data_IF_979712946120
#
_entry.id   IF_979712946120
#
_cell.length_a   1.000
_cell.length_b   1.000
_cell.length_c   1.000
_cell.angle_alpha   90.00
_cell.angle_beta   90.00
_cell.angle_gamma   90.00
#
_symmetry.space_group_name_H-M   'P 1'
#
loop_
_entity.id
_entity.type
_entity.pdbx_description
1 polymer ?
#
# COMPACT_ATOMS: atom_id res chain seq x y z
N UNK A 1 26.46 -6.07 13.12
CA UNK A 1 25.14 -6.15 12.85
C UNK A 1 25.53 -5.72 11.78
N UNK A 2 23.96 -6.52 10.86
CA UNK A 2 24.27 -6.79 9.29
C UNK A 2 23.71 -5.61 8.76
N UNK A 3 22.89 -4.52 9.10
CA UNK A 3 22.15 -3.62 8.50
C UNK A 3 20.77 -4.31 7.61
N UNK A 4 20.39 -5.39 8.41
CA UNK A 4 19.03 -5.99 7.74
C UNK A 4 17.57 -5.44 9.17
N UNK A 5 16.65 -5.04 7.95
CA UNK A 5 16.03 -4.63 8.79
C UNK A 5 14.22 -5.16 8.14
N UNK A 6 13.68 -6.20 9.06
CA UNK A 6 13.00 -7.35 9.02
C UNK A 6 11.89 -6.68 8.92
N UNK A 7 11.25 -5.40 9.14
CA UNK A 7 9.76 -4.53 9.54
C UNK A 7 9.21 -4.96 7.98
N UNK A 8 7.71 -5.40 8.43
CA UNK A 8 6.93 -5.52 6.99
C UNK A 8 6.24 -4.37 7.03
N UNK A 9 6.08 -3.19 5.74
CA UNK A 9 5.51 -2.03 5.95
C UNK A 9 4.00 -2.61 4.87
N UNK A 10 4.07 -3.77 4.90
CA UNK A 10 2.75 -3.97 4.39
C UNK A 10 1.39 -3.45 5.13
N UNK A 11 1.00 -3.29 6.43
CA UNK A 11 0.25 -2.60 7.15
C UNK A 11 -0.21 -1.79 7.04
N UNK A 12 1.05 -0.68 6.72
CA UNK A 12 1.11 0.46 6.25
C UNK A 12 0.40 1.09 4.60
N UNK A 13 1.17 -0.09 3.99
CA UNK A 13 0.34 0.32 2.79
C UNK A 13 -0.97 -0.02 1.95
N UNK A 14 -1.95 -1.05 3.04
CA UNK A 14 -3.32 -1.31 2.51
C UNK A 14 -3.67 -0.10 3.68
N UNK A 15 -3.32 0.00 4.59
CA UNK A 15 -3.98 1.51 5.61
C UNK A 15 -4.26 2.85 4.32
N UNK A 16 -2.96 3.26 3.76
CA UNK A 16 -2.69 4.25 3.00
C UNK A 16 -3.54 3.95 2.09
N UNK A 17 -4.03 3.11 1.02
CA UNK A 17 -4.91 2.83 0.14
C UNK A 17 -6.39 3.14 0.32
N UNK A 18 -6.94 2.89 1.69
CA UNK A 18 -7.63 2.70 2.24
C UNK A 18 -8.11 4.62 2.65
N UNK A 19 -7.22 4.92 2.89
CA UNK A 19 -7.34 6.85 2.98
C UNK A 19 -7.47 7.08 1.66
N UNK A 20 -6.50 7.21 1.28
CA UNK A 20 -6.81 7.49 -0.38
C UNK A 20 -7.92 7.73 -0.78
N UNK A 21 -8.76 6.54 -0.71
CA UNK A 21 -10.11 5.82 -1.08
C UNK A 21 -10.80 6.88 -0.61
N UNK A 22 -10.73 6.92 0.89
CA UNK A 22 -11.95 7.99 2.08
C UNK A 22 -12.22 9.12 1.76
N UNK A 23 -10.30 9.69 1.18
CA UNK A 23 -10.26 10.81 0.76
C UNK A 23 -10.80 11.37 -0.49
N UNK A 24 -10.92 10.47 -1.49
CA UNK A 24 -11.63 11.04 -2.71
C UNK A 24 -12.79 11.00 -2.51
N UNK A 25 -13.73 9.77 -2.04
CA UNK A 25 -15.28 10.02 -1.73
C UNK A 25 -15.41 11.05 -0.67
N UNK A 26 -14.39 11.49 0.05
CA UNK A 26 -14.99 12.35 1.31
C UNK A 26 -14.95 14.39 0.54
N UNK A 27 -14.24 14.42 -0.24
CA UNK A 27 -14.09 15.44 -0.97
C UNK A 27 -13.74 15.56 -2.46
N UNK A 28 -14.66 14.54 -2.50
CA UNK A 28 -14.86 14.38 -4.35
C UNK A 28 -13.36 15.17 -4.97
N UNK A 29 -12.62 13.81 -5.01
CA UNK A 29 -11.45 14.13 -5.37
C UNK A 29 -10.71 13.11 -6.02
N UNK A 30 -10.98 12.95 -7.54
CA UNK A 30 -10.97 11.91 -8.60
C UNK A 30 -9.48 11.04 -8.33
N UNK A 31 -8.75 12.13 -8.38
CA UNK A 31 -7.29 11.51 -8.25
C UNK A 31 -7.03 10.78 -7.30
N UNK A 32 -6.97 10.90 -5.93
CA UNK A 32 -7.28 10.23 -5.02
C UNK A 32 -7.40 8.91 -4.56
N UNK A 33 -8.98 8.63 -6.07
CA UNK A 33 -9.50 7.59 -5.83
C UNK A 33 -8.09 6.35 -6.27
N UNK A 34 -7.75 6.96 -8.12
CA UNK A 34 -7.07 6.52 -8.87
C UNK A 34 -5.48 6.31 -8.15
N UNK A 35 -5.50 6.71 -7.21
CA UNK A 35 -4.06 6.54 -6.39
C UNK A 35 -3.89 5.43 -5.25
N UNK A 36 -5.49 5.46 -4.82
CA UNK A 36 -5.74 3.91 -3.57
C UNK A 36 -5.99 2.85 -4.39
N UNK A 37 -6.75 3.07 -5.58
CA UNK A 37 -6.96 1.78 -6.47
C UNK A 37 -5.14 1.42 -7.29
N UNK A 38 -4.33 1.90 -7.35
CA UNK A 38 -3.45 1.77 -8.54
C UNK A 38 -2.35 0.83 -7.00
N UNK A 39 -2.26 1.64 -5.85
CA UNK A 39 -1.40 1.51 -4.77
C UNK A 39 -2.39 -0.13 -4.45
N UNK A 40 -3.68 -0.77 -3.89
CA UNK A 40 -4.10 -1.63 -4.01
C UNK A 40 -3.43 -2.65 -4.73
N UNK A 41 -3.28 -2.30 -5.91
CA UNK A 41 -2.92 -3.35 -7.24
C UNK A 41 -1.48 -3.53 -7.10
N UNK A 42 -0.83 -2.45 -6.96
CA UNK A 42 0.48 -2.82 -6.27
C UNK A 42 0.71 -3.55 -4.97
N UNK A 43 0.06 -3.14 -4.08
CA UNK A 43 -0.01 -4.17 -3.00
C UNK A 43 -0.04 -5.39 -2.86
N UNK A 44 -1.51 -6.05 -4.20
CA UNK A 44 -1.49 -7.34 -4.77
C UNK A 44 -0.51 -7.90 -5.30
N UNK A 45 0.26 -7.34 -6.56
CA UNK A 45 1.31 -7.94 -6.78
C UNK A 45 2.51 -7.78 -5.88
N UNK A 46 2.58 -7.39 -5.33
CA UNK A 46 3.86 -7.63 -4.03
C UNK A 46 3.66 -8.50 -3.15
N UNK A 47 2.77 -9.12 -3.14
CA UNK A 47 2.12 -10.39 -2.68
C UNK A 47 2.25 -11.07 -3.25
N UNK A 48 1.87 -11.41 -4.02
CA UNK A 48 1.70 -12.19 -5.16
C UNK A 48 3.24 -12.57 -5.90
N UNK A 49 3.93 -12.16 -5.35
CA UNK A 49 5.32 -11.53 -6.11
C UNK A 49 6.64 -12.21 -4.84
N UNK A 50 6.01 -12.78 -3.49
CA UNK A 50 6.39 -12.87 -1.98
C UNK A 50 7.32 -11.95 -1.78
N UNK A 51 7.62 -10.76 -2.11
CA UNK A 51 8.22 -9.50 -2.05
C UNK A 51 8.58 -9.21 -0.80
N UNK A 52 7.59 -9.41 0.47
CA UNK A 52 8.01 -9.25 1.59
C UNK A 52 9.49 -9.80 2.55
N UNK A 53 10.03 -8.84 3.31
CA UNK A 53 10.70 -9.26 4.09
C UNK A 53 11.26 -10.66 4.38
N UNK A 54 12.31 -11.29 3.82
CA UNK A 54 12.82 -12.32 4.54
C UNK A 54 12.96 -12.79 5.53
N UNK A 55 13.09 -13.22 6.57
CA UNK A 55 13.26 -13.54 8.09
C UNK A 55 14.93 -14.04 7.89
#
# INVERSE_FOLDING_TARGET
>A
KENHLRWDSLGEFLALAVSLNHLGEKYNNPKANILGEALNNATTKYLDNDKSPSR
#
